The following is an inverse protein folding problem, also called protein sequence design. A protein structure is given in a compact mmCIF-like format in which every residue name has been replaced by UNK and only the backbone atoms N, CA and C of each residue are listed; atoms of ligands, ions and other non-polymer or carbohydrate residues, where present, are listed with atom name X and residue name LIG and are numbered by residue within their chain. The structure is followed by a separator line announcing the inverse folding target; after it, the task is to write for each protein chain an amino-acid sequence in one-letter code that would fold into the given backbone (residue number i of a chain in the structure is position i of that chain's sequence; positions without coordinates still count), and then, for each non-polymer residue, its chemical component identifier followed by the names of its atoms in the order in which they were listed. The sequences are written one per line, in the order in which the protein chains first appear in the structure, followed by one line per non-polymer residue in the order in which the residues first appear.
data_IF_293776010898
#
_entry.id   IF_293776010898
#
_cell.length_a   1.000
_cell.length_b   1.000
_cell.length_c   1.000
_cell.angle_alpha   90.00
_cell.angle_beta   90.00
_cell.angle_gamma   90.00
#
_symmetry.space_group_name_H-M   'P 1'
#
loop_
_entity.id
_entity.type
_entity.pdbx_description
1 polymer ?
#
# COMPACT_ATOMS: atom_id res chain seq x y z
N UNK A 1 14.66 -31.24 21.57
CA UNK A 1 15.15 -29.90 22.28
C UNK A 1 16.40 -29.42 21.75
N UNK A 2 17.57 -29.20 21.04
CA UNK A 2 18.42 -28.51 20.68
C UNK A 2 17.55 -27.83 19.72
N UNK A 3 16.90 -27.62 18.52
CA UNK A 3 16.17 -27.30 17.70
C UNK A 3 15.31 -26.46 18.28
N UNK A 4 14.98 -26.45 19.74
CA UNK A 4 13.18 -25.62 19.55
C UNK A 4 14.53 -23.86 20.60
N UNK A 5 15.84 -24.75 21.42
CA UNK A 5 16.68 -23.60 21.78
C UNK A 5 17.35 -22.95 20.51
N UNK A 6 17.42 -23.51 19.11
CA UNK A 6 17.99 -22.13 18.78
C UNK A 6 17.10 -21.63 17.96
N UNK A 7 15.69 -22.43 18.30
CA UNK A 7 14.79 -21.39 17.22
C UNK A 7 14.63 -20.22 18.43
N UNK A 8 14.28 -20.45 19.63
CA UNK A 8 13.99 -19.38 20.84
C UNK A 8 14.98 -18.34 20.86
N UNK A 9 16.44 -18.98 20.77
CA UNK A 9 17.32 -17.95 21.20
C UNK A 9 17.15 -17.16 19.50
N UNK A 10 16.94 -17.42 18.33
CA UNK A 10 16.95 -16.30 17.46
C UNK A 10 15.85 -15.89 17.52
N UNK A 11 15.08 -15.93 18.15
CA UNK A 11 13.42 -15.18 18.37
C UNK A 11 14.07 -14.15 19.30
N UNK A 12 14.31 -14.52 19.99
CA UNK A 12 14.90 -13.45 21.19
C UNK A 12 16.38 -12.42 20.74
N UNK A 13 16.72 -13.14 19.74
CA UNK A 13 18.07 -11.90 18.71
C UNK A 13 17.05 -11.25 17.84
N UNK A 14 16.12 -12.06 16.96
CA UNK A 14 15.03 -10.86 16.12
C UNK A 14 14.64 -10.02 17.50
N UNK A 15 13.92 -10.57 18.24
CA UNK A 15 13.38 -9.44 18.78
C UNK A 15 14.64 -8.21 19.96
N UNK A 16 15.40 -8.79 19.87
CA UNK A 16 16.58 -7.69 20.42
C UNK A 16 16.91 -6.55 19.46
N UNK A 17 17.03 -6.93 18.08
CA UNK A 17 17.74 -6.32 17.02
C UNK A 17 16.14 -5.29 16.55
N UNK A 18 15.09 -5.78 16.22
CA UNK A 18 13.62 -5.23 15.85
C UNK A 18 13.58 -4.29 17.00
N UNK A 19 13.97 -4.54 18.30
CA UNK A 19 13.94 -3.57 19.50
C UNK A 19 14.71 -2.42 19.22
N UNK A 20 16.20 -2.93 19.32
CA UNK A 20 17.50 -1.82 18.93
C UNK A 20 17.38 -1.01 17.47
N UNK A 21 16.96 -2.27 16.26
CA UNK A 21 16.46 -0.79 15.28
C UNK A 21 15.36 -0.08 15.35
N UNK A 22 14.65 0.30 16.72
CA UNK A 22 13.73 1.29 17.43
C UNK A 22 12.71 1.17 16.89
N UNK A 23 11.81 0.09 16.95
CA UNK A 23 10.39 0.20 16.77
C UNK A 23 9.45 1.30 17.18
N UNK A 24 10.29 2.44 18.16
CA UNK A 24 10.29 3.55 18.67
C UNK A 24 10.06 4.66 17.93
N UNK A 25 9.97 4.06 16.17
CA UNK A 25 9.99 5.31 15.37
C UNK A 25 8.94 5.82 15.26
N UNK A 26 8.61 6.80 16.33
CA UNK A 26 7.24 7.47 16.01
C UNK A 26 7.18 8.39 14.85
N UNK A 27 5.80 7.92 13.65
CA UNK A 27 5.40 8.01 12.52
C UNK A 27 5.13 9.80 13.42
N UNK A 28 5.31 11.05 12.38
CA UNK A 28 4.98 12.52 12.16
C UNK A 28 4.09 12.44 11.49
N UNK A 29 3.09 13.23 11.32
CA UNK A 29 1.88 13.72 10.76
C UNK A 29 1.64 14.97 10.58
N UNK A 30 1.38 16.07 9.39
CA UNK A 30 0.65 17.40 9.79
C UNK A 30 -0.34 17.73 10.07
N UNK A 31 -0.64 18.15 10.56
CA UNK A 31 -2.14 18.53 10.75
C UNK A 31 -2.25 20.16 11.10
N UNK A 32 -3.60 20.07 10.62
CA UNK A 32 -4.09 22.02 10.26
C UNK A 32 -4.81 22.13 11.95
N UNK A 33 -4.72 23.14 12.80
CA UNK A 33 -5.54 23.44 13.69
C UNK A 33 -6.51 24.28 13.01
N UNK A 34 -7.31 24.88 14.11
CA UNK A 34 -8.98 25.62 13.78
C UNK A 34 -8.31 26.74 13.58
N UNK A 35 -7.50 27.59 13.76
CA UNK A 35 -7.02 28.64 13.73
C UNK A 35 -6.10 28.82 12.23
N UNK A 36 -5.62 27.79 12.01
CA UNK A 36 -4.76 27.74 10.70
C UNK A 36 -3.10 27.62 10.91
N UNK A 37 -3.24 27.14 11.94
CA UNK A 37 -1.67 26.57 12.51
C UNK A 37 -1.42 25.49 12.30
N UNK A 38 -0.11 25.20 11.37
CA UNK A 38 0.31 23.59 11.53
C UNK A 38 1.10 23.19 12.47
N UNK A 39 0.69 22.57 13.30
CA UNK A 39 1.17 21.02 14.08
C UNK A 39 1.62 19.73 13.85
N UNK A 40 2.58 18.96 14.05
CA UNK A 40 3.21 17.86 13.76
C UNK A 40 2.56 17.19 15.05
N UNK A 41 2.13 16.12 14.71
CA UNK A 41 1.14 14.97 15.38
C UNK A 41 1.75 13.49 15.57
N UNK A 42 2.52 12.92 16.40
CA UNK A 42 3.25 11.92 16.67
C UNK A 42 2.41 10.70 16.70
N UNK A 43 2.66 9.32 16.84
CA UNK A 43 1.81 7.95 16.55
C UNK A 43 1.53 7.87 17.63
N UNK A 44 2.21 8.77 18.60
CA UNK A 44 1.75 8.18 20.83
C UNK A 44 0.65 9.71 20.67
N UNK A 45 0.36 10.57 19.80
CA UNK A 45 -0.61 11.29 20.07
C UNK A 45 0.09 12.84 20.57
N UNK A 46 1.50 12.73 20.43
CA UNK A 46 1.86 13.75 21.26
C UNK A 46 2.08 14.95 20.21
N UNK A 47 1.77 15.67 20.43
CA UNK A 47 1.56 17.48 19.47
C UNK A 47 2.75 18.37 19.87
N UNK A 48 3.25 19.19 18.60
CA UNK A 48 4.16 19.64 18.90
C UNK A 48 4.24 21.09 17.68
N UNK A 49 3.97 22.21 17.66
CA UNK A 49 4.63 23.00 16.68
C UNK A 49 5.69 22.93 15.82
N UNK A 50 5.77 23.30 14.48
CA UNK A 50 7.11 23.52 13.74
C UNK A 50 8.22 24.08 14.61
N UNK A 51 8.41 24.52 15.53
CA UNK A 51 9.03 25.15 15.95
C UNK A 51 9.77 24.02 17.28
N UNK A 52 8.86 22.72 17.19
CA UNK A 52 9.47 21.72 17.96
C UNK A 52 8.89 22.00 19.47
N UNK A 53 8.15 22.69 19.81
CA UNK A 53 7.26 23.41 21.41
C UNK A 53 6.20 22.12 21.33
N UNK A 54 5.96 21.68 22.43
CA UNK A 54 5.36 20.74 22.67
C UNK A 54 3.78 20.96 23.22
N UNK A 55 2.59 21.14 22.87
CA UNK A 55 1.76 21.54 23.09
C UNK A 55 0.95 20.10 23.96
N UNK A 56 -0.12 21.14 24.85
CA UNK A 56 -0.65 20.77 25.84
C UNK A 56 -1.66 20.20 25.25
N UNK A 57 -2.79 18.88 25.38
CA UNK A 57 -4.02 18.93 24.82
C UNK A 57 -5.05 20.16 25.05
N UNK A 58 -5.04 20.75 25.73
CA UNK A 58 -6.49 22.09 26.04
C UNK A 58 -5.43 22.77 24.78
N UNK A 59 -4.38 22.90 24.47
CA UNK A 59 -3.96 23.79 23.50
C UNK A 59 -4.27 23.74 21.67
N UNK A 60 -4.46 22.39 21.90
CA UNK A 60 -4.54 21.29 20.76
C UNK A 60 -5.99 21.66 20.40
N UNK A 61 -6.50 22.58 19.63
CA UNK A 61 -7.82 22.72 18.71
C UNK A 61 -7.79 21.49 17.16
N UNK A 62 -7.78 20.76 17.37
CA UNK A 62 -7.82 19.83 15.60
C UNK A 62 -8.84 19.83 15.19
N UNK A 63 -9.05 20.69 14.03
CA UNK A 63 -10.64 20.68 13.10
C UNK A 63 -10.65 18.73 12.69
N UNK A 64 -9.44 18.69 11.64
CA UNK A 64 -9.44 17.57 10.90
C UNK A 64 -7.99 17.17 10.92
N UNK A 65 -7.73 16.36 10.69
CA UNK A 65 -6.33 15.80 10.34
C UNK A 65 -6.43 16.46 9.00
N UNK A 66 -5.20 17.21 8.68
CA UNK A 66 -5.01 17.19 7.48
C UNK A 66 -5.38 15.87 6.55
N UNK A 67 -6.18 15.50 5.55
CA UNK A 67 -6.07 14.33 5.17
C UNK A 67 -5.16 14.36 4.38
N UNK A 68 -4.49 13.19 3.59
CA UNK A 68 -3.13 12.93 2.57
C UNK A 68 -3.65 14.13 1.70
N UNK A 69 -2.51 15.38 1.43
CA UNK A 69 -3.41 16.38 1.21
C UNK A 69 -3.06 15.65 -0.76
N UNK A 70 -4.40 15.49 -1.26
CA UNK A 70 -4.65 15.25 -2.31
C UNK A 70 -3.15 15.88 -3.18
N UNK A 71 -2.42 15.11 -3.82
CA UNK A 71 -1.29 15.51 -4.41
C UNK A 71 -1.82 16.06 -5.64
N UNK A 72 -1.68 17.07 -5.92
CA UNK A 72 -1.97 17.69 -7.13
C UNK A 72 -0.96 17.26 -7.94
N UNK A 73 -0.90 16.21 -9.18
CA UNK A 73 0.26 15.78 -9.91
C UNK A 73 0.42 17.45 -10.91
N UNK A 74 1.81 17.06 -11.72
CA UNK A 74 2.36 18.48 -12.44
C UNK A 74 2.28 18.26 -13.59
N UNK A 75 1.59 16.47 -14.00
CA UNK A 75 1.41 15.95 -15.41
C UNK A 75 0.03 15.92 -15.27
N UNK A 76 -0.45 15.56 -16.19
CA UNK A 76 -1.68 14.90 -17.10
C UNK A 76 -1.47 13.63 -16.43
N UNK A 77 -2.24 13.01 -15.56
CA UNK A 77 -1.79 11.52 -15.07
C UNK A 77 -1.80 11.06 -16.37
N UNK A 78 -0.09 10.62 -16.76
CA UNK A 78 -0.42 9.65 -17.99
C UNK A 78 -0.96 8.27 -17.41
N UNK A 79 -1.98 7.63 -17.37
CA UNK A 79 -2.81 7.49 -16.42
C UNK A 79 -2.29 5.52 -16.83
N UNK A 80 -1.97 4.72 -15.47
CA UNK A 80 0.12 4.08 -15.59
C UNK A 80 -0.55 2.84 -16.41
N UNK A 81 0.10 2.53 -17.12
CA UNK A 81 -0.46 1.52 -17.97
C UNK A 81 -0.79 0.02 -16.95
N UNK A 82 -0.37 -0.07 -15.94
CA UNK A 82 -0.66 -1.27 -15.22
C UNK A 82 -1.74 -1.13 -15.56
N UNK A 83 -2.65 -0.96 -15.77
CA UNK A 83 -3.90 -1.19 -16.51
C UNK A 83 -3.81 -1.93 -17.50
N UNK A 84 -3.27 -3.39 -17.21
CA UNK A 84 -2.88 -4.73 -17.99
C UNK A 84 -4.71 -4.75 -18.79
N UNK A 85 -4.68 -4.85 -20.62
CA UNK A 85 -5.40 -4.87 -21.39
C UNK A 85 -6.47 -6.27 -20.82
N UNK A 86 -5.78 -7.61 -20.22
CA UNK A 86 -6.59 -8.48 -19.90
C UNK A 86 -7.43 -7.79 -18.89
N UNK A 87 -7.59 -7.18 -18.23
CA UNK A 87 -8.77 -7.19 -16.97
C UNK A 87 -9.87 -8.05 -17.43
N UNK A 88 -10.63 -9.02 -16.57
CA UNK A 88 -11.88 -9.81 -16.72
C UNK A 88 -13.02 -8.26 -16.69
N UNK A 89 -14.30 -9.05 -17.70
CA UNK A 89 -14.80 -7.71 -17.87
C UNK A 89 -15.60 -7.66 -16.50
N UNK A 90 -15.41 -8.01 -14.90
CA UNK A 90 -16.12 -7.12 -13.95
C UNK A 90 -15.26 -5.61 -13.48
N UNK A 91 -14.00 -5.54 -13.79
CA UNK A 91 -13.21 -4.24 -13.92
C UNK A 91 -14.12 -3.62 -14.65
N UNK A 92 -14.81 -3.66 -15.50
CA UNK A 92 -15.29 -2.64 -16.80
C UNK A 92 -16.50 -2.33 -16.04
N UNK A 93 -17.25 -2.38 -14.65
CA UNK A 93 -18.51 -1.92 -14.22
C UNK A 93 -18.23 -1.23 -13.18
N UNK A 94 -19.12 -0.29 -12.88
CA UNK A 94 -19.25 0.03 -11.64
C UNK A 94 -20.33 0.58 -11.25
N UNK A 95 -21.21 0.20 -10.38
CA UNK A 95 -22.26 0.09 -9.95
C UNK A 95 -22.87 1.88 -9.07
N UNK A 96 -24.00 2.04 -9.12
CA UNK A 96 -24.54 3.65 -8.43
C UNK A 96 -26.20 3.30 -8.20
N UNK A 97 -26.47 3.02 -7.34
CA UNK A 97 -27.78 3.28 -6.91
C UNK A 97 -28.54 5.05 -7.22
N UNK A 98 -29.47 5.04 -7.01
CA UNK A 98 -30.36 6.28 -6.67
C UNK A 98 -30.69 6.10 -5.56
N UNK A 99 -30.79 7.26 -5.33
CA UNK A 99 -31.28 7.42 -3.25
C UNK A 99 -32.82 6.60 -3.08
N UNK A 100 -33.56 6.47 -3.65
CA UNK A 100 -34.65 5.16 -3.53
C UNK A 100 -34.18 4.13 -3.63
N UNK A 101 -33.31 4.02 -4.18
CA UNK A 101 -32.49 2.39 -4.30
C UNK A 101 -33.68 1.55 -5.55
N UNK A 102 -34.61 2.26 -6.22
CA UNK A 102 -35.41 1.85 -7.01
C UNK A 102 -34.67 1.15 -8.28
N UNK A 103 -33.50 2.22 -8.87
CA UNK A 103 -33.00 2.04 -9.84
C UNK A 103 -31.33 1.70 -9.29
N UNK A 104 -30.58 0.60 -10.15
CA UNK A 104 -29.39 0.82 -10.36
C UNK A 104 -28.56 1.28 -11.75
N UNK A 105 -27.68 2.07 -11.89
CA UNK A 105 -26.90 2.51 -13.00
C UNK A 105 -25.42 1.64 -13.24
N UNK A 106 -25.27 1.19 -14.06
CA UNK A 106 -23.79 0.33 -14.26
C UNK A 106 -22.96 1.70 -15.47
N UNK A 107 -22.34 2.40 -14.76
CA UNK A 107 -20.53 2.90 -15.73
C UNK A 107 -20.29 1.42 -16.47
N UNK A 108 -20.27 1.81 -17.69
CA UNK A 108 -19.96 -0.14 -18.50
C UNK A 108 -18.94 1.16 -19.46
N UNK A 109 -17.51 0.52 -19.24
CA UNK A 109 -16.37 0.81 -20.19
C UNK A 109 -16.20 -0.25 -21.11
N UNK A 110 -17.28 0.50 -22.41
CA UNK A 110 -17.38 -0.66 -23.28
C UNK A 110 -15.84 -1.08 -24.62
N UNK A 111 -14.97 -0.16 -24.39
CA UNK A 111 -14.03 0.10 -25.41
C UNK A 111 -12.95 0.28 -24.75
N UNK A 112 -11.83 -0.71 -23.96
CA UNK A 112 -11.39 -0.37 -22.96
C UNK A 112 -10.22 0.38 -23.97
N UNK A 113 -9.85 -0.18 -25.12
CA UNK A 113 -8.94 0.54 -26.18
C UNK A 113 -8.99 2.06 -26.47
N UNK A 114 -10.05 2.50 -26.75
CA UNK A 114 -10.78 3.90 -26.81
C UNK A 114 -10.98 4.54 -25.42
N UNK A 115 -11.30 3.84 -24.30
CA UNK A 115 -11.59 4.58 -23.09
C UNK A 115 -13.25 5.10 -23.29
N UNK A 116 -14.17 4.24 -24.39
CA UNK A 116 -15.72 4.71 -24.41
C UNK A 116 -16.60 4.15 -23.07
N UNK A 117 -17.29 5.10 -22.72
CA UNK A 117 -17.74 4.72 -21.42
C UNK A 117 -19.69 5.40 -21.78
N UNK A 118 -20.35 4.34 -21.01
CA UNK A 118 -21.53 4.95 -21.10
C UNK A 118 -22.47 3.94 -19.59
N UNK A 119 -23.42 4.78 -18.94
CA UNK A 119 -24.57 4.45 -18.28
C UNK A 119 -25.28 3.48 -18.78
N UNK A 120 -25.92 2.27 -18.10
CA UNK A 120 -26.66 1.55 -17.98
C UNK A 120 -27.82 1.43 -16.97
N UNK A 121 -29.16 1.55 -17.12
CA UNK A 121 -29.77 1.56 -15.76
C UNK A 121 -31.31 0.40 -15.97
N UNK A 122 -31.00 -0.01 -14.72
CA UNK A 122 -31.82 -1.24 -14.10
C UNK A 122 -32.70 -0.66 -13.39
N UNK A 123 -34.15 -1.32 -13.79
CA UNK A 123 -35.05 -0.83 -12.95
C UNK A 123 -34.42 -2.42 -11.33
N UNK A 124 -34.81 -2.19 -10.03
CA UNK A 124 -34.19 -3.25 -9.29
C UNK A 124 -35.35 -3.98 -9.11
N UNK A 125 -36.85 -3.73 -9.22
CA UNK A 125 -37.94 -4.51 -9.61
C UNK A 125 -38.07 -5.08 -10.89
N UNK A 126 -37.83 -6.10 -10.36
CA UNK A 126 -37.77 -7.16 -12.24
C UNK A 126 -36.41 -6.90 -13.25
N UNK A 127 -35.26 -6.33 -12.66
CA UNK A 127 -34.13 -5.89 -13.44
C UNK A 127 -34.21 -5.63 -15.02
N UNK A 128 -35.63 -5.22 -14.89
CA UNK A 128 -35.91 -4.37 -16.60
C UNK A 128 -34.41 -3.24 -16.59
N UNK A 129 -34.23 -3.05 -17.79
CA UNK A 129 -33.26 -1.95 -18.39
C UNK A 129 -34.20 -0.87 -18.32
N UNK A 130 -33.90 0.02 -17.96
CA UNK A 130 -34.16 1.80 -17.99
C UNK A 130 -34.37 1.91 -19.59
N UNK A 131 -32.61 2.51 -19.64
CA UNK A 131 -32.26 2.79 -20.42
C UNK A 131 -30.47 3.21 -20.83
N UNK A 132 -30.15 3.99 -21.46
CA UNK A 132 -28.40 4.34 -21.14
C UNK A 132 -28.38 5.65 -21.21
N UNK A 133 -27.17 6.44 -20.34
CA UNK A 133 -26.74 7.94 -20.77
C UNK A 133 -25.44 7.28 -21.07
N UNK A 134 -25.26 8.29 -22.09
CA UNK A 134 -24.00 9.14 -23.34
C UNK A 134 -24.16 10.30 -22.43
N UNK A 135 -23.39 10.97 -23.92
CA UNK A 135 -22.71 12.37 -23.84
C UNK A 135 -24.40 13.39 -24.14
N UNK A 136 -24.74 12.78 -24.53
CA UNK A 136 -26.59 13.67 -24.95
C UNK A 136 -27.25 13.48 -24.00
N UNK A 137 -26.91 13.00 -23.02
CA UNK A 137 -27.97 12.41 -22.29
C UNK A 137 -28.74 10.60 -21.65
N UNK A 138 -29.73 10.60 -21.84
CA UNK A 138 -30.43 9.50 -21.86
C UNK A 138 -31.20 9.59 -22.92
N UNK A 139 -31.02 7.55 -23.01
CA UNK A 139 -31.62 7.39 -24.85
C UNK A 139 -32.07 5.73 -24.23
N UNK A 140 -33.19 5.34 -24.80
CA UNK A 140 -33.85 3.91 -25.07
C UNK A 140 -32.82 2.94 -25.46
N UNK A 141 -31.82 3.56 -26.40
CA UNK A 141 -30.83 2.75 -27.24
C UNK A 141 -29.72 2.76 -26.49
N UNK A 142 -28.68 1.88 -26.99
CA UNK A 142 -26.91 1.95 -26.45
C UNK A 142 -26.38 3.31 -27.22
N UNK A 143 -26.13 4.17 -26.86
CA UNK A 143 -25.17 5.51 -27.49
C UNK A 143 -24.14 4.41 -28.42
N UNK A 144 -24.19 5.37 -29.36
CA UNK A 144 -23.10 5.55 -30.17
C UNK A 144 -21.76 6.05 -30.06
N UNK A 145 -20.56 5.29 -30.48
CA UNK A 145 -19.60 5.55 -29.63
C UNK A 145 -19.52 7.34 -29.95
N UNK A 146 -19.46 7.84 -30.49
CA UNK A 146 -19.50 9.12 -30.46
C UNK A 146 -20.28 10.00 -29.43
N UNK A 147 -21.06 9.36 -29.08
CA UNK A 147 -22.23 9.66 -27.81
C UNK A 147 -21.46 8.95 -26.86
N UNK A 148 -20.89 8.62 -26.77
CA UNK A 148 -20.01 7.94 -25.49
C UNK A 148 -19.12 8.64 -24.79
N UNK A 149 -18.93 8.85 -23.57
CA UNK A 149 -17.94 9.48 -22.42
C UNK A 149 -16.35 8.90 -23.40
N UNK A 150 -15.74 9.82 -23.32
CA UNK A 150 -14.42 9.67 -23.83
C UNK A 150 -13.32 9.55 -22.41
N UNK A 151 -13.21 8.70 -21.47
CA UNK A 151 -12.92 8.94 -20.18
C UNK A 151 -11.14 8.91 -20.63
N UNK A 152 -10.35 9.27 -19.24
CA UNK A 152 -8.89 9.89 -19.14
C UNK A 152 -8.28 8.11 -18.69
N UNK A 153 -7.03 7.84 -19.26
CA UNK A 153 -6.16 6.52 -18.45
C UNK A 153 -6.51 6.13 -16.95
N UNK A 154 -6.67 7.12 -16.57
CA UNK A 154 -7.64 6.85 -14.73
C UNK A 154 -8.49 7.20 -14.90
N UNK A 155 -10.05 6.35 -15.09
CA UNK A 155 -11.23 6.97 -14.91
C UNK A 155 -11.25 6.31 -13.05
N UNK A 156 -11.63 7.78 -12.66
CA UNK A 156 -12.13 7.86 -11.10
C UNK A 156 -13.14 8.61 -11.33
N UNK A 157 -14.26 8.72 -10.41
CA UNK A 157 -15.83 9.04 -10.85
C UNK A 157 -15.60 9.57 -9.54
N UNK A 158 -15.90 11.18 -9.53
CA UNK A 158 -15.86 12.28 -8.16
C UNK A 158 -17.70 11.65 -7.58
N UNK A 159 -17.44 10.84 -6.58
CA UNK A 159 -18.43 10.30 -6.02
C UNK A 159 -18.39 11.27 -4.84
N UNK A 160 -19.95 12.46 -4.40
CA UNK A 160 -19.43 13.06 -3.67
C UNK A 160 -19.74 12.34 -2.25
N UNK A 161 -19.29 12.14 -1.55
CA UNK A 161 -19.70 11.03 -0.09
C UNK A 161 -18.27 11.94 1.22
N UNK A 162 -19.67 11.56 2.18
CA UNK A 162 -19.22 11.81 3.66
C UNK A 162 -17.74 10.69 3.89
N UNK A 163 -16.93 10.68 3.26
CA UNK A 163 -15.66 10.29 4.20
C UNK A 163 -14.53 10.59 3.74
N UNK A 164 -13.78 11.06 5.33
CA UNK A 164 -12.24 11.59 4.75
C UNK A 164 -11.32 10.82 4.42
N UNK A 165 -11.44 10.30 3.17
CA UNK A 165 -10.02 9.13 2.71
C UNK A 165 -10.47 8.90 0.94
N UNK A 166 -9.30 9.91 0.32
CA UNK A 166 -8.98 9.69 -0.34
C UNK A 166 -9.51 10.41 -2.03
N UNK A 167 -9.16 10.36 -3.05
CA UNK A 167 -9.24 10.58 -3.97
C UNK A 167 -10.68 9.09 -4.55
N UNK A 168 -11.81 9.32 -5.13
CA UNK A 168 -12.10 8.32 -6.00
C UNK A 168 -11.29 8.23 -6.88
N UNK A 169 -10.60 7.87 -6.94
CA UNK A 169 -9.56 6.88 -8.28
C UNK A 169 -10.56 5.62 -7.87
N UNK A 170 -11.73 5.39 -8.77
CA UNK A 170 -11.99 4.57 -9.19
C UNK A 170 -10.86 3.48 -9.62
N UNK A 171 -9.45 2.88 -8.57
CA UNK A 171 -8.85 2.37 -8.69
C UNK A 171 -10.22 1.06 -8.44
N UNK A 172 -10.09 -0.36 -9.12
CA UNK A 172 -10.65 -1.20 -9.15
C UNK A 172 -10.37 -1.60 -8.15
N UNK A 173 -11.07 -2.07 -6.68
CA UNK A 173 -10.70 -2.27 -5.67
C UNK A 173 -10.97 -3.93 -5.61
N UNK A 174 -10.12 -4.98 -6.74
CA UNK A 174 -10.12 -6.24 -6.26
C UNK A 174 -11.34 -7.07 -6.58
N UNK A 175 -12.63 -6.43 -7.41
CA UNK A 175 -13.29 -7.99 -7.45
C UNK A 175 -14.51 -8.69 -6.75
N UNK A 176 -14.15 -7.69 -5.69
CA UNK A 176 -15.43 -8.31 -4.16
C UNK A 176 -16.15 -7.57 -3.21
N UNK A 177 -15.59 -6.42 -2.93
CA UNK A 177 -16.33 -5.05 -2.57
C UNK A 177 -16.93 -4.38 -3.62
N UNK A 178 -17.47 -5.24 -4.91
CA UNK A 178 -17.97 -4.59 -5.91
C UNK A 178 -19.56 -4.21 -5.96
N UNK A 179 -20.23 -4.47 -4.48
CA UNK A 179 -21.59 -4.48 -5.20
C UNK A 179 -21.99 -3.92 -3.43
N UNK A 180 -21.17 -2.67 -2.94
CA UNK A 180 -21.89 -1.61 -2.25
C UNK A 180 -22.32 -0.63 -2.71
N UNK A 181 -23.64 -1.05 -2.91
CA UNK A 181 -23.94 0.24 -3.85
C UNK A 181 -23.75 1.93 -3.30
N UNK A 182 -23.13 2.77 -3.84
CA UNK A 182 -22.89 3.78 -3.99
C UNK A 182 -24.20 4.80 -4.18
N UNK A 183 -24.83 4.97 -2.99
CA UNK A 183 -26.34 5.68 -3.29
C UNK A 183 -25.35 7.03 -3.54
N UNK A 184 -25.74 7.43 -5.05
CA UNK A 184 -25.55 8.56 -5.71
C UNK A 184 -26.69 9.86 -4.98
N UNK A 185 -26.71 10.43 -4.25
CA UNK A 185 -27.08 11.44 -3.75
C UNK A 185 -26.71 12.81 -4.52
N UNK A 186 -25.70 12.93 -5.47
CA UNK A 186 -25.39 14.30 -5.96
C UNK A 186 -25.14 13.63 -7.36
N UNK A 187 -24.89 14.58 -8.61
CA UNK A 187 -24.11 14.57 -9.89
C UNK A 187 -22.89 13.63 -9.96
N UNK A 188 -22.75 12.99 -10.92
CA UNK A 188 -21.43 12.75 -11.16
C UNK A 188 -20.71 13.57 -11.80
N UNK A 189 -19.37 13.77 -11.84
CA UNK A 189 -18.38 14.07 -12.58
C UNK A 189 -17.55 13.25 -13.27
N UNK A 190 -17.61 13.80 -15.21
CA UNK A 190 -16.96 12.74 -15.89
C UNK A 190 -15.94 13.72 -17.07
N UNK A 191 -14.79 13.46 -16.88
CA UNK A 191 -14.11 14.36 -17.70
C UNK A 191 -14.07 13.36 -18.79
N UNK A 192 -14.47 14.37 -20.49
CA UNK A 192 -14.65 13.66 -21.52
C UNK A 192 -14.69 15.24 -22.64
N UNK A 193 -13.69 14.89 -23.51
CA UNK A 193 -12.97 15.30 -24.36
C UNK A 193 -12.79 16.99 -23.88
N UNK A 194 -12.00 16.90 -22.75
CA UNK A 194 -11.47 17.96 -22.41
C UNK A 194 -13.11 19.10 -21.88
N UNK A 195 -13.70 18.93 -21.59
CA UNK A 195 -15.09 19.30 -20.74
C UNK A 195 -15.21 17.93 -19.49
N UNK A 196 -15.38 19.28 -18.60
CA UNK A 196 -16.17 18.72 -16.95
C UNK A 196 -17.51 18.69 -17.42
N UNK A 197 -18.43 17.26 -17.22
CA UNK A 197 -19.50 16.95 -17.60
C UNK A 197 -19.88 16.30 -16.33
N UNK A 198 -20.99 16.72 -16.14
CA UNK A 198 -21.94 16.44 -15.06
C UNK A 198 -23.28 16.06 -15.52
N UNK A 199 -23.00 14.42 -14.89
CA UNK A 199 -24.27 13.38 -15.13
C UNK A 199 -25.08 13.57 -13.76
N UNK A 200 -26.21 13.47 -13.98
CA UNK A 200 -27.55 13.17 -13.17
C UNK A 200 -28.15 12.36 -13.30
N UNK A 201 -27.53 10.90 -12.82
CA UNK A 201 -28.41 9.90 -12.78
C UNK A 201 -30.04 9.91 -12.39
N UNK A 202 -30.25 10.78 -11.75
CA UNK A 202 -31.58 11.02 -11.27
C UNK A 202 -32.47 11.29 -12.19
N UNK A 203 -31.94 12.77 -12.89
CA UNK A 203 -32.84 13.59 -13.97
C UNK A 203 -32.48 12.68 -15.13
N UNK A 204 -31.83 11.66 -15.04
CA UNK A 204 -31.48 11.17 -16.95
C UNK A 204 -30.57 12.13 -17.80
N UNK A 205 -30.05 13.30 -17.11
CA UNK A 205 -29.62 14.53 -17.80
C UNK A 205 -27.84 14.42 -17.76
N UNK A 206 -27.49 14.97 -18.92
CA UNK A 206 -26.14 15.04 -18.96
C UNK A 206 -25.51 16.79 -19.31
N UNK A 207 -25.39 17.37 -18.42
CA UNK A 207 -24.79 18.99 -18.70
C UNK A 207 -23.29 19.38 -18.55
N UNK A 208 -23.64 20.40 -19.17
CA UNK A 208 -21.66 20.60 -19.28
C UNK A 208 -21.63 21.18 -17.79
N UNK A 209 -20.51 20.99 -17.33
CA UNK A 209 -19.85 21.70 -15.49
C UNK A 209 -19.60 22.46 -16.03
N UNK A 210 -18.00 22.65 -16.84
CA UNK A 210 -17.36 23.49 -17.62
C UNK A 210 -16.63 23.31 -18.86
N UNK A 211 -17.01 24.15 -19.60
CA UNK A 211 -16.29 23.99 -20.63
C UNK A 211 -15.35 24.28 -20.66
N UNK A 212 -14.38 23.67 -22.01
CA UNK A 212 -13.12 23.34 -22.00
C UNK A 212 -12.02 23.75 -21.44
N UNK A 213 -11.66 23.09 -20.28
CA UNK A 213 -10.95 23.30 -19.62
C UNK A 213 -9.94 22.19 -19.40
N UNK A 214 -8.58 22.58 -19.96
CA UNK A 214 -7.32 21.65 -19.68
C UNK A 214 -6.78 21.50 -18.12
N UNK A 215 -7.64 20.71 -17.63
CA UNK A 215 -7.60 20.37 -16.09
C UNK A 215 -6.39 18.84 -16.00
N UNK A 216 -5.28 19.20 -15.51
CA UNK A 216 -4.47 18.29 -14.95
C UNK A 216 -5.07 17.32 -13.85
N UNK A 217 -5.93 17.60 -12.98
CA UNK A 217 -6.45 16.95 -12.04
C UNK A 217 -7.40 17.66 -11.50
N UNK A 218 -8.53 16.37 -11.10
CA UNK A 218 -9.96 17.32 -10.10
C UNK A 218 -9.98 16.44 -8.98
N UNK A 219 -10.19 16.82 -8.37
CA UNK A 219 -10.06 16.96 -6.84
C UNK A 219 -11.78 17.02 -5.94
N UNK A 220 -11.80 16.15 -5.17
CA UNK A 220 -13.09 16.24 -4.41
C UNK A 220 -13.01 17.39 -2.97
N UNK A 221 -13.16 18.13 -2.36
CA UNK A 221 -12.93 18.90 -1.40
C UNK A 221 -14.43 19.20 -0.63
N UNK A 222 -14.32 18.74 1.08
CA UNK A 222 -15.38 19.20 1.69
C UNK A 222 -14.52 20.44 2.48
N UNK A 223 -15.48 21.89 2.29
CA UNK A 223 -14.73 22.53 2.68
C UNK A 223 -16.53 22.80 3.66
N UNK A 224 -15.86 23.92 4.78
CA UNK A 224 -16.27 24.83 6.21
C UNK A 224 -17.03 26.43 5.12
N UNK A 225 -18.27 26.46 5.70
CA UNK A 225 -18.05 27.91 5.08
C UNK A 225 -18.59 28.51 6.36
N UNK A 226 -18.33 29.65 7.28
CA UNK A 226 -19.16 30.06 8.05
C UNK A 226 -20.11 30.74 6.85
N UNK A 227 -21.38 30.79 7.43
CA UNK A 227 -22.49 31.72 7.34
C UNK A 227 -23.26 32.27 8.05
N UNK A 228 -23.58 33.55 8.34
CA UNK A 228 -24.16 34.53 8.87
C UNK A 228 -25.82 33.88 9.16
N UNK A 229 -26.14 33.59 9.94
CA UNK A 229 -27.38 33.09 10.11
C UNK A 229 -28.81 34.33 10.62
N UNK A 230 -29.28 34.34 9.93
CA UNK A 230 -30.24 35.73 9.65
C UNK A 230 -31.16 34.81 10.50
N UNK A 231 -31.60 35.69 11.84
CA UNK A 231 -32.81 35.49 13.03
C UNK A 231 -32.10 36.40 14.30
N UNK A 232 -33.37 37.00 15.44
CA UNK A 232 -32.83 37.19 16.35
C UNK A 232 -31.98 36.35 17.47
N UNK A 233 -30.85 35.98 16.81
CA UNK A 233 -29.98 35.01 18.22
C UNK A 233 -29.23 36.12 18.86
N UNK A 234 -29.91 35.65 20.11
CA UNK A 234 -29.04 36.47 21.43
C UNK A 234 -27.98 36.33 21.51
N UNK A 235 -27.33 35.92 21.17
CA UNK A 235 -25.91 35.30 21.76
C UNK A 235 -24.80 35.02 19.90
N UNK A 236 -23.95 36.00 20.04
CA UNK A 236 -23.46 36.60 19.03
C UNK A 236 -22.20 35.13 18.19
N UNK A 237 -22.35 34.26 19.35
CA UNK A 237 -21.14 32.97 18.89
C UNK A 237 -22.15 32.45 18.03
N UNK A 238 -23.28 32.42 18.27
CA UNK A 238 -24.41 31.12 17.97
C UNK A 238 -25.10 32.06 15.94
N UNK A 239 -24.59 32.76 15.40
CA UNK A 239 -24.79 33.93 14.54
C UNK A 239 -23.89 33.10 13.29
N UNK A 240 -22.83 32.87 14.26
CA UNK A 240 -21.98 32.31 13.00
C UNK A 240 -22.49 30.74 12.43
N UNK A 241 -22.45 30.21 11.95
CA UNK A 241 -22.35 28.67 11.71
C UNK A 241 -21.92 28.12 10.49
N UNK A 242 -21.11 26.72 11.05
CA UNK A 242 -20.42 26.62 9.61
C UNK A 242 -20.89 25.29 9.21
N UNK A 243 -21.17 25.28 8.28
CA UNK A 243 -22.05 25.05 7.29
C UNK A 243 -20.90 24.01 6.13
N UNK A 244 -20.66 22.33 6.25
CA UNK A 244 -20.15 22.18 5.37
C UNK A 244 -20.64 21.93 3.99
N UNK A 245 -19.85 22.44 3.18
CA UNK A 245 -19.89 23.08 1.63
C UNK A 245 -19.34 21.95 1.00
N UNK A 246 -19.86 21.52 0.20
CA UNK A 246 -18.81 20.06 -0.66
C UNK A 246 -18.40 20.85 -2.61
N UNK A 247 -17.58 20.92 -2.59
CA UNK A 247 -16.81 21.03 -4.02
C UNK A 247 -15.87 20.33 -4.58
N UNK A 248 -15.63 20.67 -5.76
CA UNK A 248 -14.29 20.54 -6.22
C UNK A 248 -13.17 21.31 -6.34
N UNK A 249 -11.81 20.87 -6.23
CA UNK A 249 -10.85 21.78 -6.89
C UNK A 249 -10.35 21.43 -8.21
N UNK A 250 -10.29 22.07 -9.22
CA UNK A 250 -9.24 21.67 -10.35
C UNK A 250 -8.23 22.28 -10.60
N UNK A 251 -7.12 22.05 -10.95
CA UNK A 251 -5.58 22.31 -11.25
C UNK A 251 -5.83 22.12 -12.76
N UNK A 252 -5.30 23.60 -13.05
CA UNK A 252 -5.09 23.68 -14.72
C UNK A 252 -3.33 23.52 -14.51
N UNK A 253 -2.67 24.11 -15.58
CA UNK A 253 -1.41 24.31 -15.62
C UNK A 253 -1.02 25.34 -15.06
N UNK A 254 -1.95 27.03 -14.89
CA UNK A 254 -1.43 27.55 -14.22
C UNK A 254 -2.44 28.44 -13.29
N UNK A 255 -3.55 27.67 -13.25
CA UNK A 255 -4.45 27.70 -11.94
C UNK A 255 -5.01 26.49 -11.05
N UNK A 256 -5.25 26.78 -9.82
CA UNK A 256 -6.24 25.81 -9.29
C UNK A 256 -7.76 26.95 -9.01
N UNK A 257 -8.46 25.93 -9.44
CA UNK A 257 -9.80 26.40 -9.20
C UNK A 257 -10.87 25.73 -8.68
N UNK A 258 -11.52 26.31 -7.88
CA UNK A 258 -12.98 25.99 -6.71
C UNK A 258 -14.01 26.24 -7.12
N UNK A 259 -15.21 25.05 -7.61
CA UNK A 259 -16.13 25.14 -7.73
C UNK A 259 -16.59 24.49 -6.57
N UNK A 260 -18.08 24.85 -5.94
CA UNK A 260 -19.29 24.26 -4.98
C UNK A 260 -20.24 23.80 -5.97
N UNK A 261 -20.41 22.83 -5.07
CA UNK A 261 -21.85 22.14 -5.32
C UNK A 261 -23.19 22.68 -4.49
N UNK A 262 -23.11 23.59 -4.08
CA UNK A 262 -24.58 24.18 -3.01
C UNK A 262 -25.29 23.81 -3.78
N UNK A 263 -26.51 23.49 -3.09
CA UNK A 263 -28.03 22.69 -3.58
C UNK A 263 -29.04 23.41 -4.03
N UNK A 264 -28.84 24.84 -4.49
CA UNK A 264 -29.05 25.82 -5.65
C UNK A 264 -28.56 25.54 -7.05
N UNK A 265 -28.86 24.69 -7.16
CA UNK A 265 -28.10 23.71 -8.96
C UNK A 265 -28.28 24.88 -10.19
N UNK A 266 -29.13 25.74 -9.75
CA UNK A 266 -28.74 26.84 -11.13
C UNK A 266 -27.35 27.58 -11.15
N UNK A 267 -26.71 27.80 -9.91
CA UNK A 267 -25.39 28.46 -9.79
C UNK A 267 -24.72 27.83 -9.92
N UNK A 268 -23.60 27.19 -10.22
CA UNK A 268 -22.35 26.82 -10.73
C UNK A 268 -21.76 28.57 -10.16
N UNK A 269 -21.10 27.96 -8.85
CA UNK A 269 -20.19 29.50 -8.40
C UNK A 269 -18.72 28.91 -8.48
N UNK A 270 -17.82 29.42 -9.43
CA UNK A 270 -16.43 29.40 -8.95
C UNK A 270 -16.39 30.02 -7.96
N UNK A 271 -15.94 29.57 -6.35
CA UNK A 271 -15.33 29.80 -5.07
C UNK A 271 -14.22 31.02 -4.92
N UNK A 272 -12.93 30.46 -6.17
CA UNK A 272 -12.46 30.94 -5.67
C UNK A 272 -11.30 30.57 -7.37
N UNK A 273 -10.11 31.29 -7.59
CA UNK A 273 -9.36 31.08 -8.47
C UNK A 273 -7.96 31.38 -7.69
N UNK A 274 -6.83 30.54 -8.20
CA UNK A 274 -5.39 30.89 -7.66
C UNK A 274 -4.61 30.81 -8.29
N UNK A 275 -3.73 31.54 -8.95
CA UNK A 275 -2.28 31.19 -10.14
C UNK A 275 -1.36 30.64 -9.39
N UNK A 276 -1.10 29.32 -9.99
CA UNK A 276 -0.04 28.37 -9.45
C UNK A 276 1.32 29.29 -9.91
N UNK A 277 2.37 29.64 -8.67
CA UNK A 277 3.56 30.19 -9.57
C UNK A 277 4.13 28.97 -10.46
N UNK A 278 5.18 29.76 -11.15
CA UNK A 278 5.84 28.60 -12.42
C UNK A 278 6.39 27.65 -11.95
N UNK A 279 7.36 28.19 -10.83
CA UNK A 279 8.10 26.94 -9.96
C UNK A 279 7.63 25.82 -9.98
N UNK A 280 6.27 25.53 -9.45
CA UNK A 280 5.17 24.87 -8.94
C UNK A 280 4.38 23.93 -10.50
N UNK A 281 4.69 24.89 -11.26
CA UNK A 281 3.81 24.00 -12.54
C UNK A 281 4.12 22.83 -13.05
N UNK A 282 4.96 22.71 -12.59
CA UNK A 282 5.93 21.12 -12.79
C UNK A 282 6.18 20.38 -11.85
N UNK A 283 5.84 20.64 -10.36
CA UNK A 283 5.96 19.62 -9.56
C UNK A 283 4.86 19.48 -8.83
N UNK A 284 4.57 18.02 -8.59
CA UNK A 284 3.60 17.95 -7.59
C UNK A 284 3.58 18.31 -6.10
N UNK A 285 2.23 19.16 -5.95
CA UNK A 285 2.17 19.77 -4.66
C UNK A 285 0.88 19.06 -4.09
N UNK A 286 0.30 19.33 -2.76
CA UNK A 286 -1.14 19.24 -2.00
C UNK A 286 -1.08 20.90 -2.07
N UNK A 287 -2.51 21.07 -1.81
CA UNK A 287 -3.29 22.37 -1.64
C UNK A 287 -3.85 21.76 -0.75
N UNK A 288 -4.42 22.76 0.50
CA UNK A 288 -5.29 22.92 1.41
C UNK A 288 -5.93 24.53 1.56
N UNK A 289 -6.54 24.47 2.19
CA UNK A 289 -7.41 25.87 2.49
C UNK A 289 -7.45 25.72 3.69
N UNK A 290 -7.46 27.51 4.25
CA UNK A 290 -7.22 28.18 5.50
C UNK A 290 -8.97 28.66 5.63
N UNK A 291 -9.32 28.97 6.42
CA UNK A 291 -10.39 29.47 6.69
C UNK A 291 -10.90 30.62 7.02
N UNK A 292 -9.90 31.65 6.30
CA UNK A 292 -9.39 32.85 5.93
C UNK A 292 -9.62 33.23 4.20
N UNK A 293 -9.69 31.79 3.52
CA UNK A 293 -9.32 31.63 2.32
C UNK A 293 -7.67 31.67 1.87
N UNK A 294 -7.06 31.82 2.77
CA UNK A 294 -5.36 31.38 2.30
C UNK A 294 -5.34 30.29 2.10
N UNK A 295 -4.23 29.88 1.71
CA UNK A 295 -3.53 28.24 1.33
C UNK A 295 -2.68 27.99 1.90
N UNK A 296 -2.15 26.23 1.52
CA UNK A 296 -1.15 26.05 2.48
C UNK A 296 -0.64 25.17 1.08
N UNK A 297 0.66 25.23 0.34
CA UNK A 297 1.15 24.32 -0.32
C UNK A 297 1.94 23.46 0.13
N UNK A 298 1.57 22.29 0.24
CA UNK A 298 2.59 21.41 0.88
C UNK A 298 3.48 20.74 -0.42
N UNK A 299 4.80 20.46 -0.72
CA UNK A 299 5.45 20.16 -1.48
C UNK A 299 6.43 19.36 -0.71
N UNK A 300 6.22 17.58 -0.82
CA UNK A 300 6.75 17.03 -0.26
C UNK A 300 7.65 16.57 -1.39
N UNK A 301 9.49 16.91 -0.73
CA UNK A 301 10.16 16.52 -1.10
C UNK A 301 10.81 15.14 -1.02
N UNK A 302 11.96 14.52 -1.39
CA UNK A 302 12.56 13.23 -1.60
C UNK A 302 12.91 12.72 0.05
N UNK A 303 12.37 11.32 -0.15
CA UNK A 303 12.78 10.46 1.12
C UNK A 303 14.70 10.90 1.48
N UNK A 304 14.62 11.18 2.43
CA UNK A 304 16.19 10.79 2.61
C UNK A 304 16.44 9.24 3.44
N UNK A 305 17.06 8.20 1.99
CA UNK A 305 17.42 7.21 1.95
C UNK A 305 17.77 6.40 2.87
N UNK A 306 19.28 7.16 4.24
CA UNK A 306 19.63 7.05 4.99
C UNK A 306 18.74 6.91 6.30
N UNK A 307 17.78 7.95 6.45
CA UNK A 307 17.14 8.49 7.65
C UNK A 307 15.57 8.31 7.55
N UNK A 308 15.19 8.00 6.76
CA UNK A 308 13.68 7.64 6.93
C UNK A 308 12.91 8.94 7.02
N UNK A 309 13.29 10.09 6.94
CA UNK A 309 12.77 11.63 6.50
C UNK A 309 12.40 11.62 5.45
N UNK A 310 11.38 12.80 5.73
CA UNK A 310 10.82 13.50 4.49
C UNK A 310 10.79 15.06 4.81
N UNK A 311 11.91 15.75 3.92
CA UNK A 311 11.74 17.08 3.88
C UNK A 311 10.51 17.25 3.50
N UNK A 312 9.62 18.41 3.94
CA UNK A 312 8.19 18.67 3.51
C UNK A 312 8.60 20.35 3.70
N UNK A 313 8.31 21.13 2.00
CA UNK A 313 8.84 22.63 1.87
C UNK A 313 7.06 22.48 2.30
N UNK A 314 6.92 24.23 3.29
CA UNK A 314 5.56 24.34 3.48
C UNK A 314 5.60 25.61 2.93
N UNK A 315 4.53 26.07 2.32
CA UNK A 315 4.67 27.68 1.81
C UNK A 315 2.71 27.65 2.03
N UNK A 316 3.00 29.01 2.57
CA UNK A 316 1.40 29.68 2.74
C UNK A 316 1.49 30.67 1.63
N UNK A 317 0.43 31.35 1.07
CA UNK A 317 0.11 32.25 0.49
C UNK A 317 -1.17 32.67 0.80
N UNK A 318 -1.02 33.97 0.44
CA UNK A 318 -2.60 34.95 0.95
C UNK A 318 -3.38 35.34 -0.35
N UNK A 319 -4.64 35.72 0.51
CA UNK A 319 -5.57 35.73 -0.61
C UNK A 319 -5.58 36.28 -2.15
N UNK A 320 -4.49 37.20 -2.29
CA UNK A 320 -4.22 38.17 -3.17
C UNK A 320 -2.79 37.11 -4.26
N UNK A 321 -2.93 35.76 -4.01
CA UNK A 321 -1.96 34.68 -4.37
C UNK A 321 -0.41 35.09 -4.08
N UNK A 322 0.02 36.19 -3.41
CA UNK A 322 1.34 36.32 -2.69
C UNK A 322 1.71 34.87 -2.01
N UNK A 323 2.93 34.24 -2.22
CA UNK A 323 3.67 33.41 -1.36
C UNK A 323 4.60 33.76 -0.33
N UNK A 324 4.17 33.59 1.28
CA UNK A 324 5.00 33.69 1.98
C UNK A 324 6.67 33.26 2.17
N UNK A 325 7.65 33.25 2.53
CA UNK A 325 8.66 32.44 2.33
C UNK A 325 8.65 31.06 2.87
N UNK A 326 8.86 29.93 2.05
CA UNK A 326 8.92 28.22 2.63
C UNK A 326 9.48 28.39 3.75
N UNK A 327 8.99 27.32 4.55
CA UNK A 327 9.74 26.54 5.36
C UNK A 327 10.00 25.12 5.35
N UNK A 328 10.79 24.80 5.92
CA UNK A 328 10.93 23.49 5.79
C UNK A 328 11.01 22.60 6.92
N UNK A 329 9.86 21.23 6.96
CA UNK A 329 10.10 20.82 8.14
C UNK A 329 10.60 19.18 7.99
N UNK A 330 11.18 18.65 8.67
CA UNK A 330 11.96 17.19 8.47
C UNK A 330 10.71 16.62 8.77
N UNK A 331 9.96 15.41 8.53
CA UNK A 331 8.68 15.10 9.20
C UNK A 331 9.57 12.68 9.32
N UNK A 332 9.16 12.12 10.20
CA UNK A 332 9.93 11.19 10.50
C UNK A 332 8.57 10.15 9.62
N UNK A 333 8.54 9.41 8.66
CA UNK A 333 7.66 8.37 8.27
C UNK A 333 7.98 7.13 8.60
N UNK A 334 7.05 6.20 8.83
CA UNK A 334 7.38 4.80 9.39
C UNK A 334 8.49 4.16 7.85
N UNK A 335 9.41 3.42 8.28
CA UNK A 335 10.22 2.60 7.54
C UNK A 335 9.15 1.92 6.36
N UNK A 336 8.85 2.28 5.11
CA UNK A 336 7.90 1.63 4.39
C UNK A 336 8.21 0.17 4.61
N UNK A 337 6.85 -0.21 5.20
CA UNK A 337 6.83 -2.10 6.01
C UNK A 337 7.46 -2.93 5.42
N UNK A 338 8.10 -2.85 4.30
CA UNK A 338 8.99 -3.66 3.17
C UNK A 338 10.08 -3.48 4.11
N UNK A 339 10.96 -3.11 4.61
CA UNK A 339 12.81 -2.72 4.99
C UNK A 339 12.52 -4.21 6.58
N UNK A 340 11.43 -3.95 7.34
CA UNK A 340 10.94 -5.01 8.33
C UNK A 340 11.02 -6.48 7.75
N UNK A 341 9.84 -6.20 7.20
CA UNK A 341 9.71 -7.73 6.50
C UNK A 341 10.71 -8.16 5.65
N UNK A 342 11.31 -7.47 4.61
CA UNK A 342 12.70 -8.36 3.98
C UNK A 342 13.68 -9.00 5.28
N UNK A 343 13.72 -8.36 6.30
CA UNK A 343 14.90 -9.23 7.71
C UNK A 343 14.22 -10.23 8.31
N UNK A 344 13.37 -10.37 8.53
CA UNK A 344 12.28 -11.39 9.19
C UNK A 344 12.04 -12.36 7.95
N UNK A 345 11.71 -12.35 7.20
CA UNK A 345 11.64 -13.53 5.49
C UNK A 345 12.99 -13.92 5.63
N UNK A 346 13.98 -13.32 5.27
CA UNK A 346 15.22 -14.12 4.65
C UNK A 346 15.47 -15.39 5.89
N UNK A 347 14.78 -15.81 7.06
CA UNK A 347 15.54 -16.50 7.89
C UNK A 347 14.20 -17.90 8.14
N UNK A 348 13.04 -17.28 8.13
CA UNK A 348 11.84 -18.55 8.57
C UNK A 348 10.88 -18.08 7.25
N UNK A 349 11.09 -18.02 5.96
CA UNK A 349 10.11 -17.86 5.11
C UNK A 349 8.42 -18.47 4.66
N UNK A 350 8.89 -19.96 5.30
CA UNK A 350 7.73 -20.72 4.95
C UNK A 350 6.68 -20.44 6.37
N UNK A 351 7.35 -20.31 7.49
CA UNK A 351 6.34 -20.28 8.66
C UNK A 351 5.67 -19.14 8.86
N UNK A 352 6.86 -18.01 8.80
CA UNK A 352 6.27 -16.42 8.68
C UNK A 352 5.08 -15.99 7.86
N UNK A 353 5.53 -16.51 6.55
CA UNK A 353 4.38 -16.52 5.72
C UNK A 353 3.26 -17.51 5.35
N UNK A 354 3.20 -18.36 6.56
CA UNK A 354 2.30 -19.65 6.65
C UNK A 354 1.79 -18.69 8.19
N UNK A 355 2.41 -18.22 8.54
CA UNK A 355 1.45 -17.61 10.21
C UNK A 355 0.97 -16.24 9.59
N UNK A 356 1.42 -15.09 8.89
CA UNK A 356 0.78 -13.93 8.22
C UNK A 356 -0.56 -14.17 7.72
N UNK A 357 -0.13 -15.30 6.54
CA UNK A 357 -1.31 -15.64 5.71
C UNK A 357 -2.53 -16.37 6.47
N UNK A 358 -2.27 -17.07 7.17
CA UNK A 358 -3.36 -17.03 8.80
C UNK A 358 -4.04 -16.22 9.12
N UNK A 359 -3.14 -15.48 9.99
CA UNK A 359 -3.64 -14.23 10.78
C UNK A 359 -4.27 -13.07 9.74
N UNK A 360 -4.21 -13.05 8.64
CA UNK A 360 -4.42 -12.27 7.67
C UNK A 360 -5.92 -12.75 7.18
N UNK A 361 -5.78 -14.30 7.30
CA UNK A 361 -6.94 -14.80 6.67
C UNK A 361 -8.58 -14.79 7.76
N UNK A 362 -7.24 -14.71 9.43
CA UNK A 362 -8.38 -14.48 10.22
C UNK A 362 -9.30 -12.72 10.27
N UNK A 363 -8.46 -11.96 9.76
CA UNK A 363 -8.19 -10.46 10.11
C UNK A 363 -9.49 -10.20 9.05
N UNK A 364 -8.99 -10.55 7.57
CA UNK A 364 -9.40 -9.55 6.80
C UNK A 364 -9.67 -10.39 5.33
N UNK A 365 -10.80 -11.06 5.00
CA UNK A 365 -11.24 -12.08 4.10
C UNK A 365 -10.84 -12.04 2.94
N UNK A 366 -10.74 -10.23 2.53
CA UNK A 366 -11.35 -9.81 1.40
C UNK A 366 -9.78 -9.02 0.75
N UNK A 367 -8.92 -9.12 1.52
CA UNK A 367 -7.85 -8.63 0.76
C UNK A 367 -6.93 -9.32 -0.58
N UNK A 368 -7.00 -9.35 -1.49
CA UNK A 368 -6.62 -10.59 -2.73
C UNK A 368 -5.33 -9.93 -3.18
N UNK A 369 -4.87 -8.88 -3.24
CA UNK A 369 -3.86 -7.82 -3.51
C UNK A 369 -2.64 -8.59 -3.07
N UNK A 370 -2.52 -9.21 -0.88
CA UNK A 370 -1.93 -9.34 -0.67
C UNK A 370 -1.44 -10.77 -1.29
N UNK A 371 -2.34 -11.46 -1.78
CA UNK A 371 -2.21 -12.68 -2.84
C UNK A 371 -0.95 -12.85 -3.37
N UNK A 372 -0.78 -12.33 -4.26
CA UNK A 372 -0.04 -11.45 -5.53
C UNK A 372 1.21 -10.95 -4.71
N UNK A 373 1.30 -10.41 -3.88
CA UNK A 373 2.66 -10.03 -3.60
C UNK A 373 3.62 -11.11 -2.68
N UNK A 374 2.46 -11.87 -1.90
CA UNK A 374 2.68 -13.36 -1.52
C UNK A 374 3.08 -14.51 -2.48
N UNK A 375 2.48 -14.65 -3.20
CA UNK A 375 2.96 -15.57 -4.68
C UNK A 375 4.43 -14.90 -4.94
N UNK A 376 4.59 -13.71 -5.68
CA UNK A 376 5.42 -13.08 -5.85
C UNK A 376 6.68 -13.06 -5.02
N UNK A 377 6.90 -12.73 -3.31
CA UNK A 377 7.75 -13.49 -2.19
C UNK A 377 7.63 -14.72 -2.23
N UNK A 378 7.13 -15.27 -2.14
CA UNK A 378 7.49 -17.05 -2.12
C UNK A 378 7.72 -17.59 -3.14
N UNK A 379 7.72 -16.89 -4.85
CA UNK A 379 8.18 -17.45 -5.89
C UNK A 379 10.11 -16.90 -6.85
N UNK A 380 9.96 -15.71 -5.39
CA UNK A 380 12.04 -15.30 -4.99
C UNK A 380 12.00 -15.62 -3.88
N UNK A 381 11.93 -16.27 -2.86
CA UNK A 381 12.35 -16.92 -1.49
C UNK A 381 12.03 -18.32 -2.22
N UNK A 382 11.53 -18.91 -2.78
CA UNK A 382 11.66 -20.59 -2.61
C UNK A 382 13.06 -21.41 -2.91
N UNK A 383 13.72 -20.50 -3.81
CA UNK A 383 14.74 -20.84 -4.07
C UNK A 383 16.43 -21.33 -2.51
N UNK A 384 15.94 -19.77 -2.25
CA UNK A 384 16.61 -19.76 -0.84
C UNK A 384 16.38 -20.61 0.13
N UNK A 385 14.72 -20.76 0.46
CA UNK A 385 14.43 -21.85 0.95
C UNK A 385 14.74 -23.23 0.80
N UNK A 386 14.82 -23.34 -0.63
CA UNK A 386 15.35 -24.79 -0.75
C UNK A 386 16.99 -25.37 -0.58
N UNK A 387 18.10 -24.16 -1.14
CA UNK A 387 19.00 -24.34 -0.85
C UNK A 387 19.35 -24.34 1.03
N UNK A 388 18.99 -23.63 1.71
CA UNK A 388 18.75 -23.53 3.04
C UNK A 388 18.42 -25.10 4.02
N UNK A 389 17.31 -25.93 2.87
CA UNK A 389 16.81 -26.82 3.68
C UNK A 389 18.01 -28.17 2.98
N UNK A 390 18.34 -28.04 1.22
CA UNK A 390 19.48 -28.91 1.05
C UNK A 390 20.53 -28.69 2.30
N UNK A 391 21.30 -27.33 2.33
CA UNK A 391 22.38 -27.81 3.02
C UNK A 391 22.17 -27.96 4.25
N UNK A 392 20.84 -27.61 5.08
CA UNK A 392 20.49 -28.60 6.44
C UNK A 392 20.64 -30.19 6.25
N UNK A 393 19.68 -30.41 5.43
CA UNK A 393 19.80 -31.98 5.21
C UNK A 393 21.16 -32.55 4.93
N UNK A 394 21.84 -31.97 4.23
CA UNK A 394 23.67 -32.59 4.15
C UNK A 394 24.10 -32.43 5.37
N UNK A 395 23.86 -31.37 6.04
CA UNK A 395 24.95 -31.60 7.15
C UNK A 395 23.66 -32.44 8.40
N UNK A 396 22.53 -32.65 8.16
CA UNK A 396 22.46 -33.75 8.69
C UNK A 396 22.65 -35.39 8.50
N UNK A 397 22.87 -35.22 7.20
CA UNK A 397 23.32 -36.38 6.40
C UNK A 397 25.00 -36.74 7.05
N UNK A 398 25.67 -35.88 7.03
CA UNK A 398 27.28 -35.68 7.87
C UNK A 398 27.04 -35.84 9.18
N UNK A 399 26.21 -35.66 9.79
CA UNK A 399 26.00 -35.95 11.35
C UNK A 399 25.63 -37.19 11.58
N UNK A 400 24.82 -37.94 11.19
CA UNK A 400 24.02 -39.41 11.14
C UNK A 400 25.29 -40.33 10.62
N UNK A 401 26.22 -40.12 9.67
CA UNK A 401 26.75 -41.05 8.94
C UNK A 401 28.23 -41.34 9.98
N UNK A 402 28.21 -39.88 10.91
CA UNK A 402 29.64 -39.59 11.53
C UNK A 402 29.23 -39.63 13.49
N UNK A 403 28.09 -40.14 13.57
CA UNK A 403 27.64 -40.83 15.07
C UNK A 403 28.50 -41.58 15.21
N UNK A 404 28.81 -42.82 15.09
CA UNK A 404 29.62 -43.61 14.80
C UNK A 404 31.46 -43.65 15.34
N UNK A 405 31.99 -41.87 14.93
CA UNK A 405 33.47 -41.44 15.11
C UNK A 405 33.14 -40.78 16.48
N UNK A 406 31.99 -40.34 17.43
CA UNK A 406 32.39 -39.57 18.48
C UNK A 406 31.41 -38.36 18.27
N UNK A 407 30.77 -37.86 19.90
CA UNK A 407 29.76 -37.05 19.24
C UNK A 407 30.32 -35.35 18.61
N UNK A 408 31.23 -35.32 19.35
CA UNK A 408 32.05 -33.65 19.43
C UNK A 408 32.46 -33.65 17.38
N UNK A 409 33.26 -34.97 17.18
CA UNK A 409 33.07 -34.60 15.57
C UNK A 409 32.11 -34.60 15.01
N UNK A 410 31.11 -35.57 14.92
CA UNK A 410 29.87 -35.40 14.53
C UNK A 410 29.25 -34.04 14.31
N UNK A 411 29.26 -33.17 15.39
CA UNK A 411 28.62 -32.11 15.87
C UNK A 411 30.08 -30.82 14.66
N UNK A 412 31.05 -31.29 14.71
CA UNK A 412 32.18 -30.06 14.44
C UNK A 412 32.07 -30.23 13.07
N UNK A 413 31.53 -31.59 12.38
CA UNK A 413 31.26 -31.61 10.83
C UNK A 413 30.18 -31.65 10.08
N UNK A 414 28.97 -31.36 11.04
CA UNK A 414 27.73 -30.75 10.93
C UNK A 414 27.83 -29.47 11.11
N UNK A 415 28.50 -28.72 11.96
CA UNK A 415 28.31 -27.02 11.89
C UNK A 415 29.53 -26.74 10.54
N UNK A 416 30.62 -27.40 10.26
CA UNK A 416 31.08 -26.70 9.05
C UNK A 416 30.54 -26.82 7.73
N UNK A 417 29.68 -27.85 7.79
CA UNK A 417 28.65 -28.31 6.46
C UNK A 417 27.41 -27.15 6.70
N UNK A 418 26.88 -27.00 7.59
CA UNK A 418 26.24 -25.44 7.63
C UNK A 418 26.80 -24.57 7.63
N UNK A 419 27.57 -24.00 8.09
CA UNK A 419 28.50 -22.67 7.89
C UNK A 419 28.95 -22.25 6.13
N UNK A 420 29.45 -23.34 5.69
CA UNK A 420 29.89 -22.96 4.51
C UNK A 420 29.13 -23.38 3.68
N UNK A 421 28.25 -24.25 3.54
CA UNK A 421 27.36 -25.04 2.73
C UNK A 421 28.44 -26.38 1.92
N UNK A 422 28.33 -26.01 0.54
CA UNK A 422 28.98 -26.93 -0.49
C UNK A 422 30.38 -26.89 -0.88
N UNK A 423 31.30 -25.76 -0.37
CA UNK A 423 32.56 -25.68 0.03
C UNK A 423 32.64 -26.16 1.21
N UNK A 424 32.35 -26.29 2.52
CA UNK A 424 32.27 -27.00 3.60
C UNK A 424 32.22 -28.87 3.46
N UNK A 425 31.16 -29.08 2.54
CA UNK A 425 31.35 -29.98 2.26
C UNK A 425 32.29 -31.01 1.43
N UNK A 426 32.99 -29.86 0.10
CA UNK A 426 34.03 -30.62 -0.90
C UNK A 426 35.01 -30.59 0.43
N UNK A 427 35.34 -29.56 1.13
CA UNK A 427 36.28 -29.65 2.38
C UNK A 427 35.94 -30.72 3.66
N UNK A 428 35.47 -31.20 3.61
CA UNK A 428 35.00 -32.35 4.18
C UNK A 428 35.19 -33.51 3.38
N UNK A 429 34.75 -33.86 2.82
CA UNK A 429 35.22 -35.05 1.83
C UNK A 429 36.63 -34.78 1.22
N UNK A 430 37.07 -33.99 1.23
CA UNK A 430 38.33 -34.09 0.66
C UNK A 430 39.22 -34.15 2.03
N UNK A 431 39.53 -33.98 3.23
CA UNK A 431 40.12 -33.92 4.44
C UNK A 431 39.83 -35.24 5.11
N UNK A 432 38.83 -35.35 4.59
CA UNK A 432 38.50 -37.20 5.29
C UNK A 432 38.94 -38.31 4.90
N UNK A 433 39.66 -38.96 4.85
CA UNK A 433 39.91 -40.22 4.51
C UNK A 433 38.74 -41.31 4.73
N UNK A 434 37.92 -42.03 4.41
CA UNK A 434 36.73 -42.20 4.80
C UNK A 434 37.26 -43.92 4.86
N UNK A 435 37.25 -44.31 6.65
CA UNK A 435 37.20 -45.78 6.92
C UNK A 435 36.59 -46.68 5.99
N UNK A 436 37.47 -48.04 5.91
CA UNK A 436 36.65 -48.54 5.09
C UNK A 436 35.77 -49.17 6.42
N UNK A 437 34.47 -49.36 5.60
CA UNK A 437 32.99 -50.35 6.26
C UNK A 437 33.47 -51.67 6.35
N UNK A 438 33.43 -53.06 7.47
CA UNK A 438 33.26 -54.33 7.20
C UNK A 438 32.38 -53.99 8.31
N UNK A 439 31.87 -55.95 7.80
CA UNK A 439 30.71 -56.23 8.18
C UNK A 439 31.26 -57.15 9.75
N UNK A 440 30.92 -56.61 10.67
CA UNK A 440 31.70 -57.43 12.32
C UNK A 440 31.50 -59.54 12.57
N UNK A 441 32.02 -60.21 12.09
CA UNK A 441 31.91 -61.46 11.87
C UNK A 441 30.91 -61.72 13.48
N UNK A 442 31.43 -61.02 14.82
CA UNK A 442 30.49 -61.56 15.85
C UNK A 442 29.27 -60.98 15.78
N UNK A 443 28.46 -59.93 15.51
CA UNK A 443 27.60 -58.68 16.01
C UNK A 443 27.13 -58.95 14.46
N UNK A 444 27.36 -58.84 13.30
CA UNK A 444 26.56 -58.72 11.94
C UNK A 444 26.40 -57.03 11.47
N UNK A 445 26.84 -56.19 12.66
CA UNK A 445 26.69 -55.01 11.68
C UNK A 445 27.73 -54.19 11.24
N UNK A 446 27.08 -53.65 10.14
CA UNK A 446 28.52 -52.54 9.55
C UNK A 446 29.14 -51.73 9.96
N UNK A 447 30.14 -51.58 10.53
CA UNK A 447 31.09 -50.79 11.69
C UNK A 447 32.63 -50.51 10.46
N UNK A 448 32.68 -49.07 11.16
CA UNK A 448 34.04 -48.83 10.74
C UNK A 448 35.26 -49.25 11.37
N UNK A 449 36.24 -49.80 10.38
CA UNK A 449 37.05 -50.05 10.87
C UNK A 449 38.41 -49.07 11.34
N UNK A 450 37.99 -48.50 12.62
CA UNK A 450 38.81 -47.46 12.79
C UNK A 450 40.27 -47.94 14.23
N UNK A 451 39.98 -49.08 14.80
CA UNK A 451 40.93 -49.78 15.63
C UNK A 451 40.72 -51.38 15.60
N UNK A 452 41.61 -52.00 16.46
CA UNK A 452 40.95 -53.25 16.33
C UNK A 452 40.01 -54.08 16.46
N UNK A 453 39.43 -53.40 17.59
CA UNK A 453 37.48 -53.68 18.31
C UNK A 453 36.56 -53.26 17.26
N UNK A 454 35.74 -53.53 17.16
CA UNK A 454 34.35 -53.08 16.55
C UNK A 454 33.36 -52.52 17.84
N UNK A 455 33.45 -51.38 17.22
CA UNK A 455 32.77 -50.43 18.04
C UNK A 455 31.14 -50.39 18.22
N UNK A 456 30.52 -51.17 17.71
CA UNK A 456 29.54 -52.02 18.17
C UNK A 456 29.02 -53.33 19.57
N UNK A 457 30.17 -54.05 19.62
CA UNK A 457 29.91 -55.58 20.07
C UNK A 457 31.92 -55.23 20.95
N UNK A 458 32.37 -54.30 20.76
CA UNK A 458 34.00 -54.65 21.41
C UNK A 458 34.80 -55.76 20.82
N UNK A 459 34.33 -56.58 19.87
CA UNK A 459 34.91 -57.55 19.40
C UNK A 459 36.17 -57.58 18.93
N UNK A 460 37.37 -57.95 19.07
CA UNK A 460 38.35 -58.07 18.25
C UNK A 460 38.20 -58.77 16.49
N UNK A 461 38.08 -57.85 16.31
CA UNK A 461 38.42 -58.15 14.21
C UNK A 461 39.72 -59.17 14.12
N UNK A 462 39.26 -60.14 13.38
CA UNK A 462 40.05 -61.03 12.96
C UNK A 462 41.31 -60.29 12.20
N UNK A 463 42.55 -60.75 12.67
CA UNK A 463 43.72 -60.32 11.94
C UNK A 463 44.03 -61.10 10.76
N UNK A 464 43.92 -59.66 10.00
CA UNK A 464 44.17 -60.32 8.76
C UNK A 464 45.33 -61.22 8.34
N UNK A 465 44.85 -62.12 7.60
CA UNK A 465 45.63 -63.77 7.24
C UNK A 465 47.11 -63.06 6.72
N UNK A 466 48.19 -63.56 7.62
CA UNK A 466 49.66 -62.85 7.52
C UNK A 466 49.49 -63.70 5.40
N UNK A 467 49.56 -62.85 4.56
CA UNK A 467 49.57 -63.34 2.80
C UNK A 467 51.35 -62.65 3.19
N UNK A 468 52.64 -63.80 3.69
CA UNK A 468 53.79 -63.88 3.03
C UNK A 468 54.25 -62.92 2.84
N UNK A 469 54.38 -61.80 2.43
CA UNK A 469 54.92 -60.71 2.18
C UNK A 469 55.04 -59.16 2.54
N UNK A 470 55.05 -59.02 4.00
CA UNK A 470 55.43 -57.76 4.63
C UNK A 470 56.75 -58.14 4.83
N UNK A 471 57.77 -57.30 4.34
CA UNK A 471 59.51 -57.01 4.95
C UNK A 471 59.05 -56.31 6.24
N UNK A 472 59.37 -56.59 7.39
CA UNK A 472 60.05 -55.84 8.63
C UNK A 472 61.08 -55.15 8.14
N UNK A 473 61.64 -53.91 7.55
CA UNK A 473 62.54 -53.57 8.16
C UNK A 473 62.61 -52.48 9.27
#
# INVERSE_FOLDING_TARGET
MLGLVLTTAWWLLIDVIVREIGTDEIEESLRLQNDGSIVIRNSNGVTRTLEGKVLSRQEVSLDHSLPFGFSLDSKKKRGDSRFQPEEEWRSRLLAYADHDRRTIWYATLADPTRRLLFFQGYSVPGGRRIGYIGRNGFSENLPKSEEQFEVAKSWGFLIPRDSNQEFVHGGMWNGREYFERTDCTFPLLITSDRRLLQVNLRQLSVEEFLPEIDFISVNQENWQREIEVDGDIENETDRKRTVPEEGIQLRTESELVWVSFAENADHKKVLQKVTIPEELRERPFSWYHLKDRSGLIIEREQRHPLKNTFTTRIRQHDNEGNFATPFEVETKSFPTYYSTILIGEIVFPPLTIAKRHWEFQQREPEQRVYFSLSQMIIFQLWPLSLAVALVSGIGLMLHTRHRGNGWGEAIGWGLVGFCFGVSGIAGYLIHRRWGVRVRCPSCGRDVLLLGEKCSGCAAEFPQPELVGTEVFA
#
